data_IF_705662222409
#
_entry.id   IF_705662222409
#
_cell.length_a   1.000
_cell.length_b   1.000
_cell.length_c   1.000
_cell.angle_alpha   90.00
_cell.angle_beta   90.00
_cell.angle_gamma   90.00
#
_symmetry.space_group_name_H-M   'P 1'
#
loop_
_entity.id
_entity.type
_entity.pdbx_description
1 polymer ?
#
# COMPACT_ATOMS: atom_id res chain seq x y z
N UNK A 1 4.14 13.04 36.23
CA UNK A 1 4.54 13.53 35.10
C UNK A 1 4.45 12.37 33.76
N UNK A 2 3.95 12.27 33.11
CA UNK A 2 3.48 10.75 32.59
C UNK A 2 4.14 11.20 30.66
N UNK A 3 5.26 10.44 30.73
CA UNK A 3 5.81 10.69 29.21
C UNK A 3 5.24 9.38 28.54
N UNK A 4 3.91 10.09 28.11
CA UNK A 4 3.83 8.95 26.80
C UNK A 4 4.75 9.40 25.52
N UNK A 5 5.64 8.16 25.18
CA UNK A 5 6.36 7.87 24.23
C UNK A 5 5.61 7.11 23.00
N UNK A 6 5.15 8.21 22.03
CA UNK A 6 4.16 7.26 21.03
C UNK A 6 5.14 6.74 19.86
N UNK A 7 4.92 5.32 19.50
CA UNK A 7 6.26 4.77 18.80
C UNK A 7 6.29 5.25 17.38
N UNK A 8 6.02 6.64 16.91
CA UNK A 8 6.67 7.65 16.39
C UNK A 8 7.94 8.60 16.69
N UNK A 9 8.36 8.87 17.91
CA UNK A 9 9.36 9.42 18.26
C UNK A 9 10.68 9.07 18.23
N UNK A 10 11.03 7.50 17.75
CA UNK A 10 12.09 7.21 17.27
C UNK A 10 12.66 7.88 15.96
N UNK A 11 11.62 8.04 15.03
CA UNK A 11 11.77 8.85 13.70
C UNK A 11 12.50 10.33 13.84
N UNK A 12 11.39 10.75 15.09
CA UNK A 12 12.07 12.76 15.20
C UNK A 12 13.02 13.00 16.25
N UNK A 13 13.53 11.60 16.93
CA UNK A 13 14.66 11.87 17.41
C UNK A 13 16.32 11.49 16.27
N UNK A 14 15.66 10.25 15.32
CA UNK A 14 16.77 10.33 14.15
C UNK A 14 16.85 11.94 13.49
N UNK A 15 15.85 12.46 13.60
CA UNK A 15 15.71 13.45 12.96
C UNK A 15 16.42 14.43 13.67
N UNK A 16 16.18 14.78 14.91
CA UNK A 16 17.04 15.75 15.70
C UNK A 16 18.31 15.14 15.93
N UNK A 17 19.10 14.26 16.19
CA UNK A 17 20.29 13.68 16.05
C UNK A 17 20.85 14.02 14.89
N UNK A 18 20.40 13.94 13.31
CA UNK A 18 20.66 14.18 12.01
C UNK A 18 20.91 15.82 12.17
N UNK A 19 20.08 16.60 12.99
CA UNK A 19 20.15 17.69 12.69
C UNK A 19 21.11 18.52 13.63
N UNK A 20 22.01 17.70 14.30
CA UNK A 20 22.57 17.84 15.35
C UNK A 20 23.99 17.55 15.02
N UNK A 21 23.86 16.39 14.06
CA UNK A 21 25.36 16.19 13.77
C UNK A 21 26.25 16.27 12.46
N UNK A 22 24.90 16.01 11.47
CA UNK A 22 25.04 15.51 10.21
C UNK A 22 26.43 17.00 9.55
N UNK A 23 25.89 17.99 10.38
CA UNK A 23 27.24 18.99 9.86
C UNK A 23 29.55 18.53 10.22
N UNK A 24 29.01 17.52 10.82
CA UNK A 24 30.35 16.75 11.61
C UNK A 24 30.46 15.78 10.32
N UNK A 25 29.92 15.28 9.47
CA UNK A 25 29.76 14.40 8.62
C UNK A 25 29.58 15.23 7.06
N UNK A 26 29.46 16.38 6.93
CA UNK A 26 29.71 17.02 5.95
C UNK A 26 28.64 17.71 4.84
N UNK A 27 27.66 17.07 5.62
CA UNK A 27 25.88 17.69 5.12
C UNK A 27 25.50 18.77 6.01
N UNK A 28 24.36 19.36 5.44
CA UNK A 28 23.61 20.85 5.87
C UNK A 28 23.11 20.10 6.47
N UNK A 29 22.84 20.52 7.99
CA UNK A 29 21.61 20.51 8.81
C UNK A 29 20.20 21.53 8.77
N UNK A 30 20.40 22.54 7.63
CA UNK A 30 19.61 23.42 7.40
C UNK A 30 18.94 22.63 5.53
N UNK A 31 19.15 21.77 4.96
CA UNK A 31 18.96 21.53 4.28
C UNK A 31 18.91 19.64 3.79
N UNK A 32 18.00 18.99 4.61
CA UNK A 32 17.68 17.87 4.80
C UNK A 32 16.23 17.71 3.97
N UNK A 33 16.68 16.64 3.64
CA UNK A 33 15.76 15.90 2.63
C UNK A 33 15.62 14.21 3.33
N UNK A 34 14.29 13.96 3.60
CA UNK A 34 13.83 12.93 4.38
C UNK A 34 12.91 11.83 3.50
N UNK A 35 13.25 10.89 3.25
CA UNK A 35 12.57 10.29 2.10
C UNK A 35 12.01 8.70 2.44
N UNK A 36 10.99 8.01 2.24
CA UNK A 36 10.34 7.10 2.75
C UNK A 36 9.61 6.15 1.41
N UNK A 37 9.68 4.76 1.47
CA UNK A 37 8.78 3.80 0.53
C UNK A 37 7.64 3.05 1.55
N UNK A 38 6.61 2.88 0.98
CA UNK A 38 5.73 2.00 1.17
C UNK A 38 5.12 2.61 2.94
N UNK A 39 5.45 1.96 4.32
CA UNK A 39 5.29 2.58 5.17
C UNK A 39 6.06 3.20 5.61
N UNK A 40 7.47 3.79 5.46
CA UNK A 40 7.85 4.60 5.53
C UNK A 40 7.61 5.38 4.66
N UNK A 41 6.87 5.59 3.33
CA UNK A 41 6.66 6.98 2.60
C UNK A 41 5.34 7.28 3.78
N UNK A 42 4.62 6.31 4.08
CA UNK A 42 2.88 6.55 5.32
C UNK A 42 3.71 7.49 6.39
N UNK A 43 4.54 7.18 6.96
CA UNK A 43 5.56 7.69 7.83
C UNK A 43 6.30 9.56 7.37
N UNK A 44 7.13 9.50 6.29
CA UNK A 44 7.23 10.34 5.55
C UNK A 44 6.02 12.00 5.11
N UNK A 45 5.28 11.13 4.93
CA UNK A 45 4.22 11.84 4.68
C UNK A 45 3.42 12.17 5.86
N UNK A 46 2.97 11.45 7.09
CA UNK A 46 2.70 11.99 7.82
C UNK A 46 3.83 12.79 8.75
N UNK A 47 4.85 12.90 9.02
CA UNK A 47 5.79 14.03 9.45
C UNK A 47 5.87 15.50 8.09
N UNK A 48 5.53 15.43 7.27
CA UNK A 48 5.29 16.26 6.06
C UNK A 48 4.54 16.93 6.66
N UNK A 49 3.40 16.53 7.39
CA UNK A 49 1.93 17.60 7.03
C UNK A 49 2.17 17.77 8.44
N UNK A 50 2.81 17.53 9.62
CA UNK A 50 2.24 17.57 10.75
C UNK A 50 3.07 18.92 11.09
N UNK A 51 2.08 19.88 11.53
CA UNK A 51 2.88 21.24 12.20
C UNK A 51 3.85 21.36 13.55
N UNK A 52 3.45 20.37 14.19
CA UNK A 52 3.89 19.90 15.45
C UNK A 52 5.30 18.88 15.58
N UNK A 53 5.42 18.63 14.62
CA UNK A 53 6.28 17.96 14.66
C UNK A 53 7.91 18.68 14.67
N UNK A 54 7.68 19.59 13.26
CA UNK A 54 8.64 20.69 12.64
C UNK A 54 7.99 22.09 12.39
N UNK A 55 7.59 22.05 14.10
CA UNK A 55 7.11 24.34 13.31
C UNK A 55 8.28 25.39 13.10
N UNK A 56 9.30 24.53 13.07
CA UNK A 56 10.38 26.13 12.55
C UNK A 56 11.10 25.50 11.52
N UNK A 57 10.57 24.55 10.74
CA UNK A 57 11.24 23.95 9.58
C UNK A 57 12.53 23.29 9.32
N UNK A 58 13.25 22.78 11.11
CA UNK A 58 14.59 22.39 11.42
C UNK A 58 15.26 21.50 11.01
N UNK A 59 14.12 20.79 10.91
CA UNK A 59 14.53 19.14 11.19
C UNK A 59 14.19 18.68 9.62
N UNK A 60 13.63 19.06 8.98
CA UNK A 60 13.74 18.84 7.21
C UNK A 60 13.27 20.10 6.69
N UNK A 61 13.69 19.66 5.10
CA UNK A 61 13.13 21.05 4.51
C UNK A 61 12.48 20.31 2.83
N UNK A 62 12.85 19.64 2.82
CA UNK A 62 12.09 18.47 1.52
C UNK A 62 11.38 17.34 1.99
N UNK A 63 10.68 16.67 1.36
CA UNK A 63 10.28 15.38 1.54
C UNK A 63 9.66 14.53 0.03
N UNK A 64 10.61 13.09 -0.01
CA UNK A 64 10.15 12.31 -0.78
C UNK A 64 8.92 11.15 -0.19
N UNK A 65 7.77 10.98 -0.87
CA UNK A 65 7.08 9.83 -0.93
C UNK A 65 6.97 9.19 -1.94
N UNK A 66 7.69 7.99 -1.41
CA UNK A 66 7.13 6.46 -2.69
C UNK A 66 6.11 5.82 -2.05
N UNK A 67 5.22 5.30 -2.81
CA UNK A 67 4.52 4.36 -3.42
C UNK A 67 3.51 4.02 -1.53
N UNK A 68 2.99 5.50 -0.60
CA UNK A 68 3.02 5.30 0.42
C UNK A 68 1.31 5.12 0.79
N UNK A 69 0.74 4.14 1.90
CA UNK A 69 -0.26 4.00 2.13
C UNK A 69 -1.00 5.46 2.23
N UNK A 70 -2.38 5.40 2.78
CA UNK A 70 -2.76 6.83 3.84
C UNK A 70 -1.82 7.02 5.21
N UNK A 71 -1.68 8.52 5.68
CA UNK A 71 -1.38 8.54 6.68
C UNK A 71 -1.20 7.90 8.18
N UNK A 72 -2.73 7.78 8.37
CA UNK A 72 -3.40 7.12 9.49
C UNK A 72 -3.83 6.05 9.06
N UNK A 73 -4.40 5.06 10.21
CA UNK A 73 -5.01 3.96 10.29
C UNK A 73 -6.40 4.44 10.88
N UNK A 74 -7.47 3.38 11.05
CA UNK A 74 -8.62 3.76 11.41
C UNK A 74 -8.50 3.26 13.01
N UNK A 75 -8.73 4.32 14.02
CA UNK A 75 -8.71 4.20 15.42
C UNK A 75 -9.30 2.84 15.94
N UNK A 76 -10.46 2.74 15.85
CA UNK A 76 -11.50 1.34 16.15
C UNK A 76 -10.67 0.32 16.11
N UNK A 77 -10.14 0.09 14.90
CA UNK A 77 -9.74 -1.38 14.35
C UNK A 77 -8.05 -1.61 15.68
N UNK A 78 -7.74 -0.18 15.73
CA UNK A 78 -6.01 -0.48 16.40
C UNK A 78 -6.40 -0.73 17.46
N UNK A 79 -7.73 0.04 18.50
CA UNK A 79 -7.84 -0.28 19.62
C UNK A 79 -8.47 -1.23 20.08
N UNK A 80 -9.15 -1.87 18.93
CA UNK A 80 -9.60 -2.77 19.06
C UNK A 80 -8.76 -4.33 19.31
N UNK A 81 -8.14 -4.38 18.59
CA UNK A 81 -6.35 -5.40 18.53
C UNK A 81 -5.54 -5.03 19.58
N UNK A 82 -5.57 -3.53 20.06
CA UNK A 82 -4.78 -3.71 21.71
C UNK A 82 -5.06 -4.36 22.59
N UNK A 83 -6.69 -4.01 22.92
CA UNK A 83 -7.24 -4.74 23.25
C UNK A 83 -7.38 -6.46 23.60
N UNK A 84 -7.29 -6.70 22.39
CA UNK A 84 -7.61 -8.48 21.65
C UNK A 84 -6.12 -9.08 22.21
N UNK A 85 -4.90 -8.24 22.29
CA UNK A 85 -3.68 -8.55 22.44
C UNK A 85 -3.67 -8.86 24.01
N UNK A 86 -4.06 -7.68 24.83
CA UNK A 86 -4.41 -7.65 26.18
C UNK A 86 -4.76 -8.84 26.64
N UNK A 87 -6.26 -8.81 26.17
CA UNK A 87 -7.16 -10.35 26.51
C UNK A 87 -6.10 -11.85 26.75
N UNK A 88 -5.40 -12.00 25.78
CA UNK A 88 -4.65 -12.68 25.49
C UNK A 88 -3.54 -13.41 26.32
N UNK A 89 -3.31 -12.11 27.35
CA UNK A 89 -2.06 -12.53 27.88
C UNK A 89 -2.83 -11.90 29.47
N UNK A 90 -4.10 -12.06 29.78
CA UNK A 90 -5.22 -11.69 30.94
C UNK A 90 -4.50 -10.34 31.46
N UNK A 91 -4.26 -9.53 30.42
CA UNK A 91 -4.07 -8.03 31.24
C UNK A 91 -5.31 -7.49 31.24
N UNK A 92 -6.34 -7.68 31.80
CA UNK A 92 -7.31 -6.84 31.87
C UNK A 92 -7.87 -6.14 33.16
N UNK A 93 -8.14 -4.99 32.77
CA UNK A 93 -8.29 -3.78 33.38
C UNK A 93 -8.99 -2.79 33.49
N UNK A 94 -9.57 -2.01 34.26
CA UNK A 94 -10.37 -0.61 33.93
C UNK A 94 -9.11 0.32 33.79
N UNK A 95 -8.04 0.10 34.05
CA UNK A 95 -6.81 1.02 34.13
C UNK A 95 -6.02 0.82 33.00
N UNK A 96 -6.81 1.82 31.76
CA UNK A 96 -5.86 1.34 30.73
C UNK A 96 -4.29 1.54 31.57
N UNK A 97 -3.58 2.46 32.42
CA UNK A 97 -2.20 2.17 32.34
C UNK A 97 -1.91 0.75 33.23
N UNK A 98 -2.93 0.11 33.80
CA UNK A 98 -2.31 -1.07 34.53
C UNK A 98 -2.26 -2.39 33.34
N UNK A 99 -3.40 -2.20 32.70
CA UNK A 99 -3.38 -3.10 31.31
C UNK A 99 -1.68 -2.89 30.69
N UNK A 100 -1.44 -1.77 30.23
CA UNK A 100 0.05 -1.38 29.80
C UNK A 100 1.28 -1.83 31.06
N UNK A 101 1.07 -1.84 31.76
CA UNK A 101 2.29 -2.00 32.56
C UNK A 101 1.75 -3.65 32.98
N UNK A 102 0.95 -4.23 32.75
CA UNK A 102 0.68 -5.70 32.74
C UNK A 102 1.45 -6.20 30.97
N UNK A 103 0.84 -5.29 30.35
CA UNK A 103 2.08 -5.66 29.05
C UNK A 103 3.18 -5.82 28.90
N UNK A 104 4.08 -4.66 29.64
CA UNK A 104 5.28 -4.07 29.52
C UNK A 104 6.20 -5.82 30.24
N UNK A 105 5.27 -6.25 30.93
CA UNK A 105 6.21 -7.42 31.37
C UNK A 105 6.22 -8.32 30.79
N UNK A 106 5.40 -8.97 30.05
CA UNK A 106 5.14 -9.71 28.72
C UNK A 106 6.60 -9.63 28.16
N UNK A 107 7.05 -11.22 27.44
CA UNK A 107 8.33 -11.40 26.81
C UNK A 107 7.93 -10.38 25.46
N UNK A 108 8.75 -9.78 24.91
CA UNK A 108 8.49 -9.19 23.16
C UNK A 108 8.56 -10.26 22.37
N UNK A 109 9.15 -11.69 22.21
CA UNK A 109 9.13 -12.56 21.18
C UNK A 109 6.96 -13.09 21.71
N UNK A 110 6.86 -13.13 22.98
CA UNK A 110 5.82 -13.62 23.27
C UNK A 110 4.19 -12.76 22.54
N UNK A 111 4.66 -11.26 22.32
CA UNK A 111 3.94 -10.10 22.26
C UNK A 111 3.49 -10.73 20.03
N UNK A 112 4.90 -10.62 20.09
CA UNK A 112 4.81 -11.05 18.61
C UNK A 112 4.68 -11.87 18.07
N UNK A 113 4.07 -13.02 18.56
CA UNK A 113 3.75 -14.49 18.40
C UNK A 113 2.51 -14.42 18.50
N UNK A 114 1.73 -13.29 19.54
CA UNK A 114 0.39 -13.21 19.59
C UNK A 114 -0.22 -11.94 18.23
N UNK A 115 0.44 -11.40 18.42
CA UNK A 115 0.29 -10.34 17.19
C UNK A 115 0.14 -11.71 15.98
N UNK A 116 1.06 -12.03 15.48
CA UNK A 116 1.56 -13.00 14.28
C UNK A 116 -0.02 -13.69 13.88
N UNK A 117 -0.37 -14.61 15.52
CA UNK A 117 -1.97 -15.15 15.15
C UNK A 117 -3.32 -14.45 14.75
N UNK A 118 -3.00 -13.04 15.22
CA UNK A 118 -4.10 -12.46 15.03
C UNK A 118 -3.83 -11.96 13.58
N UNK A 119 -3.06 -11.28 13.05
CA UNK A 119 -2.59 -11.45 11.22
C UNK A 119 -3.04 -12.68 10.91
N UNK A 120 -2.94 -13.20 11.30
CA UNK A 120 -3.16 -14.53 10.59
C UNK A 120 -4.77 -15.12 10.10
N UNK A 121 -5.60 -14.37 11.05
CA UNK A 121 -7.20 -14.17 11.29
C UNK A 121 -7.45 -12.83 10.74
N UNK A 122 -6.79 -11.96 10.61
CA UNK A 122 -7.33 -10.83 9.75
C UNK A 122 -7.19 -9.69 10.56
N UNK A 123 -6.69 -10.11 12.33
CA UNK A 123 -6.60 -8.55 12.98
C UNK A 123 -5.41 -8.35 12.82
N UNK A 124 -5.21 -6.88 11.80
CA UNK A 124 -4.04 -6.97 11.17
C UNK A 124 -3.53 -5.36 12.37
N UNK A 125 -2.34 -5.50 12.36
CA UNK A 125 -1.24 -4.37 13.45
C UNK A 125 -0.71 -3.18 12.33
N UNK A 126 -1.49 -2.62 10.93
CA UNK A 126 -0.64 -2.34 9.78
C UNK A 126 -1.49 -0.41 9.97
N UNK A 127 -0.57 0.56 9.60
CA UNK A 127 -0.75 1.92 10.15
C UNK A 127 -0.35 2.54 10.92
N UNK A 128 -0.26 3.76 11.18
CA UNK A 128 0.50 4.90 11.85
C UNK A 128 -1.35 5.08 12.74
N UNK A 129 -1.06 5.41 13.83
CA UNK A 129 -2.10 6.05 15.21
C UNK A 129 -1.78 7.43 14.75
N UNK A 130 -3.30 7.99 14.41
CA UNK A 130 -3.62 9.71 14.56
C UNK A 130 -3.56 9.93 15.78
N UNK A 131 -2.14 10.27 16.13
CA UNK A 131 -1.73 10.60 17.79
C UNK A 131 -0.96 11.78 17.34
N UNK A 132 -0.86 12.68 18.49
CA UNK A 132 0.79 13.74 19.17
C UNK A 132 2.06 12.61 18.99
N UNK A 133 2.91 13.02 18.43
CA UNK A 133 3.00 14.71 17.54
C UNK A 133 2.47 14.83 16.51
N UNK A 134 2.10 13.43 15.49
CA UNK A 134 2.00 13.66 14.20
C UNK A 134 0.71 14.56 13.84
N UNK A 135 -0.13 14.13 14.84
CA UNK A 135 -1.64 14.37 14.64
C UNK A 135 -2.77 15.22 16.06
N UNK A 136 -3.08 16.04 16.58
CA UNK A 136 -4.49 15.64 17.32
C UNK A 136 -5.37 14.49 17.82
N UNK A 137 -4.88 13.90 18.95
CA UNK A 137 -5.88 12.56 18.83
C UNK A 137 -7.34 12.39 18.38
N UNK A 138 -8.08 13.64 18.51
CA UNK A 138 -9.22 14.33 17.76
C UNK A 138 -9.49 14.78 16.80
N UNK A 139 -8.64 15.16 16.19
CA UNK A 139 -8.51 16.29 14.99
C UNK A 139 -9.11 15.22 13.60
N UNK A 140 -9.42 15.99 12.43
CA UNK A 140 -9.27 15.56 11.47
C UNK A 140 -8.43 15.64 10.61
N UNK A 141 -7.99 14.76 9.74
CA UNK A 141 -7.04 14.72 8.31
C UNK A 141 -7.53 16.14 7.42
N UNK A 142 -8.25 16.32 6.76
CA UNK A 142 -9.14 17.69 6.49
C UNK A 142 -8.29 18.59 7.02
N UNK A 143 -8.46 18.71 8.19
CA UNK A 143 -7.51 20.45 9.03
C UNK A 143 -6.02 20.07 9.33
N UNK A 144 -5.63 18.77 9.61
CA UNK A 144 -3.88 18.46 9.19
C UNK A 144 -3.18 18.64 7.63
N UNK A 145 -4.48 18.34 6.46
CA UNK A 145 -4.18 18.73 5.12
C UNK A 145 -4.17 19.80 5.05
N UNK A 146 -5.30 20.78 5.23
CA UNK A 146 -5.31 22.70 5.26
C UNK A 146 -4.50 23.24 6.10
N UNK A 147 -3.79 22.67 6.97
CA UNK A 147 -2.87 23.48 7.98
C UNK A 147 -1.32 23.26 7.44
N UNK A 148 -1.06 22.36 6.67
CA UNK A 148 -0.24 21.46 6.44
C UNK A 148 1.25 22.83 6.47
N UNK A 149 2.43 22.49 7.16
CA UNK A 149 3.21 23.79 6.41
C UNK A 149 3.84 23.20 5.11
N UNK A 150 4.18 24.43 4.16
CA UNK A 150 4.25 24.48 3.12
C UNK A 150 5.70 23.89 2.77
N UNK A 151 6.17 22.80 1.84
CA UNK A 151 7.68 22.01 1.55
C UNK A 151 7.11 22.06 0.20
N UNK A 152 8.57 21.45 -0.20
CA UNK A 152 8.69 21.10 -1.13
C UNK A 152 8.15 19.20 -1.13
N UNK A 153 7.70 18.46 -2.25
CA UNK A 153 7.24 17.23 -2.17
C UNK A 153 8.20 16.36 -3.51
N UNK A 154 8.17 15.30 -3.46
CA UNK A 154 7.93 14.82 -4.69
C UNK A 154 7.26 13.12 -4.13
N UNK A 155 6.46 12.91 -4.77
CA UNK A 155 5.79 11.94 -4.45
C UNK A 155 5.52 10.98 -6.09
N UNK A 156 5.83 9.55 -5.74
CA UNK A 156 5.81 8.70 -6.89
C UNK A 156 4.72 7.51 -6.20
N UNK A 157 4.20 6.69 -7.57
CA UNK A 157 3.51 5.61 -7.32
C UNK A 157 3.95 4.54 -8.52
N UNK A 158 3.95 3.40 -8.23
CA UNK A 158 4.03 2.30 -9.92
C UNK A 158 2.39 1.92 -9.90
N UNK A 159 2.00 2.04 -11.18
CA UNK A 159 1.15 1.55 -12.07
C UNK A 159 0.23 0.19 -11.31
N UNK A 160 0.89 -0.69 -10.96
CA UNK A 160 0.39 -1.55 -10.29
C UNK A 160 1.29 -1.98 -8.87
N UNK A 161 0.61 -0.99 -8.00
CA UNK A 161 0.82 -0.99 -6.15
C UNK A 161 0.49 -2.54 -5.99
N UNK A 162 -0.47 -2.83 -5.28
CA UNK A 162 -0.88 -3.97 -5.24
C UNK A 162 -1.39 -4.92 -5.97
N UNK A 163 -0.97 -5.50 -6.79
CA UNK A 163 -1.51 -6.75 -7.74
C UNK A 163 -2.77 -7.34 -7.34
N UNK A 164 -3.28 -7.68 -8.27
CA UNK A 164 -4.60 -8.26 -7.99
C UNK A 164 -4.66 -9.32 -7.67
N UNK A 165 -4.09 -9.72 -6.59
CA UNK A 165 -4.31 -11.08 -5.49
C UNK A 165 -5.26 -11.68 -5.04
N UNK A 166 -5.80 -12.73 -5.31
CA UNK A 166 -6.94 -13.60 -5.10
C UNK A 166 -7.09 -13.20 -3.74
N UNK A 167 -6.69 -12.39 -2.76
CA UNK A 167 -7.18 -12.28 -1.58
C UNK A 167 -8.82 -12.62 -0.73
N UNK A 168 -9.29 -13.64 -0.46
CA UNK A 168 -10.32 -13.38 -0.17
C UNK A 168 -10.77 -12.57 1.07
N UNK A 169 -9.76 -12.17 1.84
CA UNK A 169 -9.74 -10.83 2.58
C UNK A 169 -9.79 -9.88 1.97
N UNK A 170 -9.89 -8.59 1.46
CA UNK A 170 -9.60 -7.35 1.00
C UNK A 170 -9.90 -6.48 1.92
N UNK A 171 -9.04 -5.25 2.69
CA UNK A 171 -8.94 -4.72 3.56
C UNK A 171 -8.82 -3.25 3.58
N UNK A 172 -9.34 -2.75 5.13
CA UNK A 172 -9.34 -1.15 4.96
C UNK A 172 -8.03 -0.59 4.89
N UNK A 173 -7.56 0.08 4.08
CA UNK A 173 -6.71 0.60 4.09
C UNK A 173 -6.68 2.05 4.58
N UNK A 174 -6.74 2.63 5.76
CA UNK A 174 -6.36 3.63 6.34
C UNK A 174 -7.28 4.98 6.44
N UNK A 175 -7.70 5.57 6.93
CA UNK A 175 -7.95 6.69 7.13
C UNK A 175 -7.23 7.65 6.27
N UNK A 176 -8.29 7.87 4.46
CA UNK A 176 -7.53 9.08 3.96
C UNK A 176 -8.72 10.28 3.85
N UNK A 177 -9.77 9.50 3.98
CA UNK A 177 -11.23 10.45 3.99
C UNK A 177 -11.53 10.26 5.43
N UNK A 178 -12.04 11.49 5.92
CA UNK A 178 -12.76 11.72 7.59
C UNK A 178 -14.16 11.16 7.78
N UNK A 179 -14.41 9.99 7.31
CA UNK A 179 -15.33 9.29 7.28
C UNK A 179 -16.52 9.28 8.85
N UNK A 180 -17.27 9.43 8.54
CA UNK A 180 -18.38 9.49 9.74
C UNK A 180 -18.77 7.80 10.19
N UNK A 181 -18.65 7.07 9.14
CA UNK A 181 -19.06 5.80 9.35
C UNK A 181 -18.31 4.98 8.56
N UNK A 182 -16.82 4.96 8.75
CA UNK A 182 -15.51 4.29 8.07
C UNK A 182 -16.19 2.22 7.75
N UNK A 183 -16.56 2.03 8.87
CA UNK A 183 -17.10 0.28 8.63
C UNK A 183 -18.04 0.17 7.94
N UNK A 184 -19.22 0.71 7.92
CA UNK A 184 -20.29 0.91 6.73
C UNK A 184 -19.97 1.54 5.50
N UNK A 185 -19.05 2.56 5.07
CA UNK A 185 -18.92 2.71 3.61
C UNK A 185 -17.74 1.56 3.26
N UNK A 186 -17.17 0.99 4.15
CA UNK A 186 -15.92 -0.01 3.10
C UNK A 186 -16.30 -0.92 3.19
N UNK A 187 -17.42 -1.46 3.86
CA UNK A 187 -18.11 -2.96 4.02
C UNK A 187 -19.13 -2.66 2.73
N UNK A 188 -19.59 -1.81 2.32
CA UNK A 188 -20.34 -0.89 1.32
C UNK A 188 -19.80 -1.46 0.09
N UNK A 189 -18.38 -1.01 0.00
CA UNK A 189 -17.17 -0.93 -0.85
C UNK A 189 -17.00 -2.01 -1.20
N UNK A 190 -16.97 -2.93 -0.57
CA UNK A 190 -16.06 -4.71 -0.74
C UNK A 190 -17.54 -5.02 -1.50
N UNK A 191 -18.33 -5.23 -0.60
CA UNK A 191 -19.83 -6.31 -0.85
C UNK A 191 -20.31 -5.70 -2.81
N UNK A 192 -20.14 -4.68 -2.80
CA UNK A 192 -20.49 -4.01 -4.29
C UNK A 192 -20.40 -4.01 -5.34
N UNK A 193 -18.78 -3.56 -5.33
CA UNK A 193 -17.65 -3.17 -6.01
C UNK A 193 -16.66 -4.02 -5.97
N UNK A 194 -15.89 -4.57 -5.02
CA UNK A 194 -14.78 -5.20 -5.83
C UNK A 194 -14.84 -6.77 -5.90
N UNK A 195 -15.93 -7.37 -5.53
CA UNK A 195 -16.51 -8.62 -5.73
C UNK A 195 -17.50 -8.32 -7.33
N UNK A 196 -17.69 -7.46 -7.91
CA UNK A 196 -18.44 -6.83 -9.09
C UNK A 196 -18.35 -6.26 -10.39
N UNK A 197 -16.69 -6.07 -10.16
CA UNK A 197 -16.49 -5.21 -10.82
C UNK A 197 -14.68 -5.37 -11.08
N UNK A 198 -14.27 -6.48 -12.25
CA UNK A 198 -13.43 -6.79 -12.50
C UNK A 198 -12.24 -5.85 -12.86
N UNK A 199 -12.29 -4.73 -13.20
CA UNK A 199 -11.56 -3.70 -13.55
C UNK A 199 -11.50 -2.45 -12.49
N UNK A 200 -11.85 -2.76 -10.87
CA UNK A 200 -11.54 -2.02 -9.91
C UNK A 200 -10.43 -2.02 -9.20
N UNK A 201 -9.84 -1.23 -9.25
CA UNK A 201 -8.08 -1.30 -8.22
C UNK A 201 -8.85 -1.89 -6.92
N UNK A 202 -7.95 -2.92 -6.53
CA UNK A 202 -8.13 -3.47 -5.32
C UNK A 202 -8.53 -2.32 -3.95
N UNK A 203 -8.27 -2.35 -3.13
CA UNK A 203 -8.41 -1.48 -2.26
C UNK A 203 -6.97 -0.51 -1.57
N UNK A 204 -5.79 -1.70 -1.75
CA UNK A 204 -5.00 -1.22 -1.17
C UNK A 204 -4.36 -0.11 -2.22
N UNK A 205 -4.56 -0.32 -3.67
CA UNK A 205 -4.07 0.36 -4.47
C UNK A 205 -4.79 1.56 -4.59
N UNK A 206 -6.01 1.21 -4.88
CA UNK A 206 -7.00 2.66 -4.53
C UNK A 206 -6.34 3.61 -3.24
N UNK A 207 -6.13 3.28 -1.96
CA UNK A 207 -5.77 3.58 -0.88
C UNK A 207 -4.29 4.46 -1.23
N UNK A 208 -3.58 4.11 -1.68
CA UNK A 208 -2.55 4.46 -2.37
C UNK A 208 -2.47 5.85 -3.48
N UNK A 209 -3.55 5.51 -4.37
CA UNK A 209 -3.56 6.83 -5.35
C UNK A 209 -4.10 7.44 -4.87
N UNK A 210 -5.61 7.39 -4.44
CA UNK A 210 -6.63 8.50 -3.51
C UNK A 210 -5.55 9.28 -2.80
N UNK A 211 -4.69 8.56 -1.82
CA UNK A 211 -3.32 9.63 -0.66
C UNK A 211 -2.72 10.32 -1.64
N UNK A 212 -1.84 9.30 -2.78
CA UNK A 212 -1.79 10.50 -3.70
C UNK A 212 -1.86 11.48 -4.17
N UNK A 213 -3.09 11.46 -4.89
CA UNK A 213 -3.90 12.39 -5.16
C UNK A 213 -4.27 14.22 -3.99
N UNK A 214 -4.76 13.34 -3.36
CA UNK A 214 -5.32 14.27 -2.31
C UNK A 214 -4.62 14.85 -1.25
N UNK A 215 -3.06 14.22 -0.96
CA UNK A 215 -2.35 14.74 -0.36
C UNK A 215 -1.08 15.63 -1.11
N UNK A 216 -1.03 15.64 -2.82
CA UNK A 216 -0.02 16.19 -3.16
C UNK A 216 -0.76 17.34 -3.27
N UNK A 217 -2.43 17.64 -3.68
CA UNK A 217 -3.29 18.49 -4.05
C UNK A 217 -3.34 19.36 -2.82
N UNK A 218 -3.39 18.91 -1.48
CA UNK A 218 -3.56 19.84 0.01
C UNK A 218 -2.07 20.04 0.09
N UNK A 219 -1.08 19.77 0.06
CA UNK A 219 -0.09 20.42 0.09
C UNK A 219 0.33 21.69 -1.01
N UNK A 220 0.18 21.61 -2.14
CA UNK A 220 -0.08 22.67 -3.06
C UNK A 220 -0.86 24.00 -2.32
N UNK A 221 -2.02 23.71 -2.34
CA UNK A 221 -3.13 24.23 -1.64
C UNK A 221 -2.84 25.35 -0.12
N UNK A 222 -2.16 24.37 0.49
CA UNK A 222 -1.01 25.06 1.54
C UNK A 222 -0.08 25.51 1.41
N UNK A 223 0.46 25.97 0.37
CA UNK A 223 1.20 26.56 0.05
C UNK A 223 2.60 26.04 -0.20
N UNK A 224 2.63 24.73 -1.07
CA UNK A 224 4.20 23.80 -0.85
C UNK A 224 4.61 23.83 -2.64
N UNK A 225 5.39 23.02 -2.94
CA UNK A 225 5.42 22.73 -4.01
C UNK A 225 5.42 20.96 -4.36
N UNK A 226 4.74 20.57 -5.65
CA UNK A 226 5.23 19.05 -5.57
C UNK A 226 5.31 18.79 -6.57
N UNK A 227 6.41 17.69 -7.31
CA UNK A 227 6.06 17.05 -8.27
C UNK A 227 5.44 15.31 -8.02
N UNK A 228 4.58 15.13 -8.88
CA UNK A 228 3.97 13.53 -8.76
C UNK A 228 4.40 13.01 -10.41
N UNK A 229 4.52 11.63 -9.82
CA UNK A 229 5.31 10.81 -10.76
C UNK A 229 4.09 9.10 -10.61
N UNK A 230 4.08 8.66 -12.07
CA UNK A 230 3.64 6.99 -11.83
C UNK A 230 4.61 6.46 -12.74
N UNK A 231 5.47 5.45 -11.96
CA UNK A 231 6.63 4.79 -12.73
C UNK A 231 5.55 3.49 -13.82
N UNK A 232 5.48 2.82 -14.60
CA UNK A 232 5.00 2.42 -15.99
C UNK A 232 5.95 1.02 -16.53
N UNK A 233 6.81 0.97 -16.49
CA UNK A 233 8.22 0.30 -16.67
C UNK A 233 7.97 -1.00 -16.88
N UNK A 234 7.70 -1.51 -17.91
CA UNK A 234 8.04 -2.59 -18.31
C UNK A 234 9.03 -3.44 -18.17
N UNK A 235 8.77 -4.95 -17.83
CA UNK A 235 7.65 -5.48 -18.18
C UNK A 235 6.82 -5.41 -16.89
N UNK A 236 6.62 -5.25 -15.66
CA UNK A 236 5.86 -4.69 -15.04
C UNK A 236 6.44 -4.15 -13.60
N UNK A 237 5.24 -2.90 -13.71
CA UNK A 237 6.20 -1.94 -12.86
C UNK A 237 4.94 -2.17 -11.51
N UNK A 238 5.41 -3.13 -10.49
CA UNK A 238 4.85 -3.29 -9.08
C UNK A 238 4.96 -2.79 -8.02
N UNK A 239 4.18 -2.68 -6.66
CA UNK A 239 4.94 -1.51 -5.59
C UNK A 239 5.99 -2.67 -5.11
N UNK A 240 7.09 -2.18 -4.75
CA UNK A 240 8.60 -1.71 -4.47
C UNK A 240 9.58 -2.25 -5.78
N UNK A 241 8.77 -2.16 -7.08
CA UNK A 241 9.79 -2.49 -8.30
C UNK A 241 10.57 -1.84 -8.69
N UNK A 242 9.96 -0.31 -8.26
CA UNK A 242 11.06 0.99 -8.10
C UNK A 242 12.01 1.09 -7.60
N UNK A 243 12.19 0.45 -6.24
CA UNK A 243 12.85 0.26 -5.68
C UNK A 243 14.59 -0.38 -6.17
N UNK A 244 14.73 -0.56 -7.24
CA UNK A 244 15.84 -1.46 -8.04
C UNK A 244 16.26 -0.17 -8.57
N UNK A 245 15.58 0.73 -8.72
CA UNK A 245 16.55 1.98 -9.52
C UNK A 245 17.15 2.69 -8.79
N UNK A 246 17.14 2.88 -7.20
CA UNK A 246 17.43 3.87 -6.34
C UNK A 246 18.16 3.28 -4.87
N UNK A 247 17.88 2.39 -5.19
CA UNK A 247 18.56 1.21 -3.60
C UNK A 247 18.97 -0.15 -4.60
N UNK A 248 18.38 -0.42 -5.40
CA UNK A 248 19.55 -1.79 -5.91
C UNK A 248 18.79 -3.30 -5.65
N UNK A 249 17.50 -3.06 -4.97
CA UNK A 249 17.01 -4.29 -4.17
C UNK A 249 15.57 -4.61 -5.46
N UNK A 250 15.12 -6.03 -5.30
CA UNK A 250 14.21 -5.79 -6.41
C UNK A 250 15.05 -5.90 -7.85
N UNK A 251 16.28 -6.20 -7.87
CA UNK A 251 16.58 -6.23 -9.20
C UNK A 251 15.99 -7.30 -10.42
N UNK A 252 15.20 -6.80 -11.41
CA UNK A 252 14.77 -7.91 -12.17
C UNK A 252 15.75 -9.31 -13.00
N UNK A 253 15.35 -10.34 -12.97
CA UNK A 253 16.24 -11.25 -13.37
C UNK A 253 17.42 -10.87 -14.57
N UNK A 254 16.17 -10.44 -15.40
CA UNK A 254 16.01 -9.77 -17.02
C UNK A 254 16.47 -8.91 -17.14
N UNK A 255 17.40 -7.97 -16.70
CA UNK A 255 17.57 -6.25 -17.09
C UNK A 255 17.91 -5.87 -18.46
N UNK A 256 16.73 -5.15 -18.67
CA UNK A 256 16.74 -4.43 -20.14
C UNK A 256 17.61 -3.14 -20.31
N UNK A 257 18.35 -3.05 -21.56
CA UNK A 257 18.99 -1.43 -21.85
C UNK A 257 17.95 -0.04 -21.45
N UNK A 258 16.53 -0.56 -21.43
CA UNK A 258 15.91 0.66 -20.93
C UNK A 258 15.80 1.17 -19.50
N UNK A 259 15.92 -0.05 -18.57
CA UNK A 259 16.28 -0.62 -17.31
C UNK A 259 17.59 0.30 -16.50
N UNK A 260 18.32 0.04 -17.48
CA UNK A 260 19.59 0.76 -17.50
C UNK A 260 19.49 2.45 -17.44
N UNK A 261 18.76 2.84 -18.73
CA UNK A 261 18.51 4.26 -18.82
C UNK A 261 17.71 4.69 -17.48
N UNK A 262 16.38 3.83 -17.24
CA UNK A 262 15.96 4.24 -16.04
C UNK A 262 16.72 4.40 -14.86
N UNK A 263 17.48 3.33 -14.46
CA UNK A 263 18.29 3.69 -13.11
C UNK A 263 19.02 4.88 -12.93
N UNK A 264 19.78 5.44 -14.54
CA UNK A 264 20.25 6.49 -14.21
C UNK A 264 19.66 7.82 -14.23
N UNK A 265 18.37 7.64 -14.74
CA UNK A 265 17.46 9.57 -14.51
C UNK A 265 16.49 8.90 -13.54
N UNK A 266 16.19 8.06 -12.67
CA UNK A 266 15.30 7.83 -11.19
C UNK A 266 16.51 8.10 -10.23
N UNK A 267 17.79 7.79 -10.15
CA UNK A 267 18.29 8.12 -9.47
C UNK A 267 19.36 9.74 -9.23
N UNK A 268 19.84 10.15 -10.47
CA UNK A 268 19.58 11.33 -10.44
C UNK A 268 18.60 12.26 -10.39
N UNK A 269 16.77 12.04 -10.91
CA UNK A 269 15.69 12.48 -10.07
C UNK A 269 15.93 13.06 -8.67
N UNK A 270 16.22 11.67 -7.76
CA UNK A 270 15.79 11.91 -6.33
C UNK A 270 17.33 13.16 -6.07
N UNK A 271 18.52 12.70 -6.52
CA UNK A 271 19.55 13.53 -6.13
C UNK A 271 18.96 15.15 -6.31
N UNK A 272 18.76 15.37 -7.55
CA UNK A 272 18.17 16.86 -8.31
C UNK A 272 17.31 17.30 -7.10
N UNK A 273 16.32 16.90 -6.56
CA UNK A 273 15.48 17.08 -6.01
C UNK A 273 15.73 17.28 -4.05
N UNK A 274 16.59 16.23 -4.29
CA UNK A 274 17.33 16.12 -2.85
C UNK A 274 18.30 17.58 -2.34
N UNK A 275 19.03 17.86 -3.67
CA UNK A 275 19.87 18.89 -4.06
C UNK A 275 19.17 20.44 -4.09
N UNK A 276 18.10 20.41 -4.88
CA UNK A 276 17.62 21.52 -5.33
C UNK A 276 16.05 21.92 -5.34
N UNK A 277 15.44 20.76 -4.95
CA UNK A 277 13.91 21.10 -4.68
C UNK A 277 13.43 20.76 -6.19
N UNK A 278 14.10 20.49 -7.33
CA UNK A 278 13.43 20.52 -8.20
C UNK A 278 13.86 19.09 -9.26
N UNK A 279 13.73 17.83 -9.28
CA UNK A 279 13.56 16.86 -9.91
C UNK A 279 14.36 17.00 -11.63
N UNK A 280 13.65 17.88 -12.10
CA UNK A 280 14.30 17.91 -13.84
C UNK A 280 13.29 19.34 -14.40
N UNK A 281 14.07 20.16 -14.80
CA UNK A 281 13.52 21.26 -15.32
C UNK A 281 12.54 21.23 -16.58
N UNK A 282 12.57 20.30 -16.77
CA UNK A 282 11.65 19.62 -17.98
C UNK A 282 10.38 19.15 -16.94
N UNK A 283 10.43 19.26 -16.09
CA UNK A 283 8.87 18.33 -14.98
C UNK A 283 8.13 19.64 -14.34
N UNK A 284 6.79 19.74 -15.28
CA UNK A 284 6.18 20.61 -14.22
C UNK A 284 5.62 20.64 -12.69
N UNK A 285 5.73 21.69 -12.52
CA UNK A 285 4.95 21.06 -10.85
C UNK A 285 3.47 20.93 -10.85
N UNK A 286 3.14 20.13 -9.93
CA UNK A 286 1.54 19.58 -9.92
C UNK A 286 0.95 21.27 -9.65
N UNK A 287 0.02 21.08 -10.78
CA UNK A 287 -1.49 22.26 -10.94
C UNK A 287 -2.78 21.28 -10.20
N UNK A 288 -3.28 21.25 -9.65
CA UNK A 288 -3.88 20.76 -8.46
C UNK A 288 -5.47 20.54 -9.73
N UNK A 289 -6.02 21.68 -10.53
CA UNK A 289 -6.61 21.40 -11.47
C UNK A 289 -6.62 20.50 -12.72
N UNK A 290 -5.37 20.55 -12.87
CA UNK A 290 -5.00 19.45 -14.09
C UNK A 290 -4.55 17.94 -12.90
N UNK A 291 -3.95 18.06 -12.50
CA UNK A 291 -3.65 16.98 -11.43
C UNK A 291 -2.63 16.16 -12.49
N UNK A 292 -1.90 16.71 -12.79
CA UNK A 292 -0.70 16.71 -14.04
C UNK A 292 0.44 16.03 -13.38
N UNK A 293 1.10 14.74 -13.71
CA UNK A 293 2.21 13.94 -13.56
C UNK A 293 3.32 13.72 -14.56
N UNK A 294 4.19 12.79 -13.65
CA UNK A 294 5.19 12.71 -14.77
C UNK A 294 4.92 10.94 -15.02
N UNK A 295 4.29 10.83 -15.95
CA UNK A 295 4.51 9.05 -16.60
C UNK A 295 5.67 8.74 -16.92
N UNK A 296 6.57 7.72 -15.95
CA UNK A 296 7.61 7.58 -16.27
C UNK A 296 7.91 5.85 -16.87
N UNK A 297 7.69 5.86 -18.41
CA UNK A 297 8.05 4.26 -18.95
C UNK A 297 9.25 5.27 -19.93
N UNK A 298 10.31 4.08 -20.09
CA UNK A 298 11.59 4.09 -21.02
C UNK A 298 10.64 3.00 -22.43
N UNK A 299 11.31 3.20 -23.51
CA UNK A 299 10.71 1.90 -24.19
C UNK A 299 11.80 2.95 -25.72
N UNK A 300 12.90 2.23 -25.62
CA UNK A 300 13.92 3.15 -26.74
C UNK A 300 13.67 2.28 -27.83
N UNK A 301 13.03 1.08 -28.25
CA UNK A 301 12.40 0.40 -29.66
C UNK A 301 11.23 1.24 -30.34
N UNK A 302 10.54 1.23 -29.58
CA UNK A 302 9.02 2.25 -29.98
C UNK A 302 9.27 4.09 -29.79
N UNK A 303 10.37 4.48 -28.75
CA UNK A 303 10.75 5.98 -28.93
C UNK A 303 9.91 6.18 -28.14
N UNK A 304 9.17 5.28 -26.47
CA UNK A 304 8.84 6.26 -25.70
C UNK A 304 9.59 6.27 -24.65
N UNK A 305 9.57 8.02 -24.45
CA UNK A 305 9.94 8.53 -23.38
C UNK A 305 9.01 9.05 -22.04
N UNK A 306 9.59 9.41 -20.71
CA UNK A 306 8.98 10.23 -19.94
C UNK A 306 8.72 11.41 -20.11
N UNK A 307 6.93 11.78 -20.09
CA UNK A 307 5.98 12.74 -20.33
C UNK A 307 5.21 12.92 -19.40
N UNK A 308 4.86 14.58 -19.48
CA UNK A 308 3.96 14.60 -18.52
C UNK A 308 2.47 14.26 -19.08
N UNK A 309 1.49 14.16 -18.23
CA UNK A 309 0.05 13.70 -18.15
C UNK A 309 -0.69 14.39 -17.22
N UNK A 310 -2.14 14.55 -17.47
CA UNK A 310 -3.00 15.16 -17.09
C UNK A 310 -3.91 13.94 -16.24
N UNK A 311 -4.50 14.49 -15.59
CA UNK A 311 -5.76 13.40 -14.58
C UNK A 311 -5.78 12.66 -14.19
N UNK A 312 -4.82 12.17 -13.02
CA UNK A 312 -3.91 11.59 -12.17
C UNK A 312 -5.17 10.53 -11.57
N UNK A 313 -5.53 9.33 -12.21
CA UNK A 313 -6.31 8.29 -11.35
C UNK A 313 -7.84 9.13 -11.20
N UNK A 314 -8.08 10.09 -11.95
CA UNK A 314 -9.47 11.06 -11.61
C UNK A 314 -10.69 10.17 -11.83
N UNK A 315 -10.95 8.84 -12.61
CA UNK A 315 -12.36 8.54 -12.11
C UNK A 315 -11.72 7.46 -10.85
N UNK A 316 -11.12 7.04 -10.30
CA UNK A 316 -11.32 6.21 -8.94
C UNK A 316 -11.43 7.67 -7.82
N UNK A 317 -10.57 8.62 -8.21
CA UNK A 317 -10.53 9.46 -7.28
C UNK A 317 -11.75 10.17 -7.40
N UNK A 318 -12.44 10.81 -8.14
CA UNK A 318 -13.60 11.05 -8.09
C UNK A 318 -14.74 10.62 -7.28
N UNK A 319 -15.13 8.98 -7.34
CA UNK A 319 -15.57 7.79 -6.70
C UNK A 319 -15.46 7.82 -5.52
N UNK A 320 -13.67 7.87 -4.35
CA UNK A 320 -14.18 8.14 -3.07
C UNK A 320 -14.51 9.70 -2.78
N UNK A 321 -14.26 10.45 -3.28
CA UNK A 321 -14.40 11.61 -2.76
C UNK A 321 -15.47 12.22 -3.09
N UNK A 322 -16.58 12.25 -3.95
CA UNK A 322 -18.03 12.24 -4.41
C UNK A 322 -18.85 11.09 -3.79
N UNK A 323 -18.22 9.87 -4.36
CA UNK A 323 -19.82 8.60 -4.44
C UNK A 323 -19.28 8.22 -2.82
N UNK A 324 -18.45 7.91 -2.36
CA UNK A 324 -18.27 7.22 -1.10
C UNK A 324 -18.25 8.51 0.25
N UNK A 325 -18.40 9.89 0.12
CA UNK A 325 -18.34 11.01 0.59
C UNK A 325 -19.99 11.23 0.90
N UNK A 326 -20.73 10.85 0.45
CA UNK A 326 -22.64 10.73 -0.19
C UNK A 326 -22.98 9.51 0.35
N UNK A 327 -22.18 8.52 0.51
CA UNK A 327 -22.80 7.49 1.18
C UNK A 327 -22.40 7.66 2.57
N UNK A 328 -21.38 8.29 2.86
CA UNK A 328 -21.08 8.18 4.38
C UNK A 328 -22.03 9.18 4.80
N UNK A 329 -22.47 10.38 3.97
CA UNK A 329 -23.92 11.75 4.69
C UNK A 329 -24.85 10.79 4.36
N UNK A 330 -24.64 9.97 4.02
CA UNK A 330 -26.75 9.38 3.49
C UNK A 330 -26.64 8.38 5.04
N UNK A 331 -25.31 7.93 5.26
CA UNK A 331 -25.55 6.91 6.48
C UNK A 331 -25.81 7.69 7.92
N UNK A 332 -24.90 8.65 7.85
CA UNK A 332 -24.90 9.56 9.26
C UNK A 332 -26.63 10.45 8.74
N UNK A 333 -27.12 10.53 7.86
CA UNK A 333 -28.77 11.31 8.39
C UNK A 333 -29.53 10.10 8.25
N UNK A 334 -29.35 8.83 8.29
CA UNK A 334 -30.29 7.88 8.28
C UNK A 334 -30.29 7.23 10.08
N UNK A 335 -29.03 7.17 10.75
CA UNK A 335 -28.47 6.86 12.05
C UNK A 335 -28.84 8.42 12.93
N UNK A 336 -28.87 9.42 12.36
CA UNK A 336 -29.56 10.51 13.22
C UNK A 336 -31.68 10.40 12.98
N UNK A 337 -31.86 10.13 11.40
CA UNK A 337 -33.43 9.68 11.83
C UNK A 337 -33.56 8.75 12.65
N UNK A 338 -33.44 7.20 12.59
CA UNK A 338 -33.27 5.90 13.36
C UNK A 338 -33.20 6.26 14.66
N UNK A 339 -32.43 7.23 15.60
CA UNK A 339 -31.84 7.73 16.73
C UNK A 339 -33.43 8.22 17.53
N UNK A 340 -34.32 8.70 16.29
CA UNK A 340 -36.00 8.87 16.66
C UNK A 340 -36.72 7.51 16.26
N UNK A 341 -36.36 6.61 15.70
CA UNK A 341 -37.48 5.43 15.26
C UNK A 341 -36.50 4.19 15.14
N UNK A 342 -36.75 2.85 15.61
CA UNK A 342 -36.22 1.64 15.91
C UNK A 342 -35.69 1.16 14.65
N UNK A 343 -34.68 0.49 14.20
CA UNK A 343 -34.30 -0.92 13.50
C UNK A 343 -33.91 -0.15 12.00
N UNK A 344 -32.56 -0.57 11.94
CA UNK A 344 -31.71 -0.33 10.50
C UNK A 344 -31.94 -1.18 9.44
N UNK A 345 -32.76 -0.48 8.14
CA UNK A 345 -33.03 -0.88 7.11
C UNK A 345 -31.54 -0.09 6.27
N UNK A 346 -30.66 -0.71 5.71
CA UNK A 346 -29.65 -1.05 4.90
C UNK A 346 -30.61 -0.47 2.99
N UNK A 347 -30.18 1.12 2.97
CA UNK A 347 -30.75 1.26 1.80
C UNK A 347 -30.07 1.76 0.08
N UNK A 348 -30.48 1.24 -0.48
CA UNK A 348 -29.92 0.77 -1.86
C UNK A 348 -29.18 2.48 -2.00
N UNK A 349 -28.07 2.83 -2.84
CA UNK A 349 -27.92 4.06 -3.57
C UNK A 349 -27.77 3.82 -4.40
N UNK A 350 -28.10 4.67 -5.32
CA UNK A 350 -28.12 4.77 -7.10
C UNK A 350 -27.50 5.82 -7.08
N UNK A 351 -26.29 5.24 -7.73
CA UNK A 351 -24.98 5.97 -8.49
C UNK A 351 -25.34 6.69 -10.07
N UNK A 352 -24.97 8.06 -9.89
CA UNK A 352 -24.92 8.62 -11.14
C UNK A 352 -23.94 7.70 -12.36
N UNK A 353 -23.92 6.75 -12.92
CA UNK A 353 -23.28 6.39 -13.64
C UNK A 353 -23.78 7.25 -15.21
N UNK A 354 -22.32 8.23 -15.78
CA UNK A 354 -22.87 9.05 -16.97
C UNK A 354 -21.49 7.80 -18.02
N UNK A 355 -22.37 6.64 -18.28
CA UNK A 355 -22.38 5.86 -19.23
C UNK A 355 -24.01 4.96 -19.51
N UNK A 356 -24.79 5.37 -20.50
CA UNK A 356 -25.39 5.04 -20.84
C UNK A 356 -25.38 3.19 -21.07
N UNK A 357 -26.79 2.63 -21.13
CA UNK A 357 -27.09 0.81 -21.64
C UNK A 357 -26.78 0.36 -20.73
N UNK A 358 -26.81 -0.60 -19.70
CA UNK A 358 -27.99 -1.82 -19.59
C UNK A 358 -28.56 -2.22 -18.17
N UNK A 359 -29.35 -1.73 -18.52
CA UNK A 359 -30.34 -1.90 -16.91
C UNK A 359 -31.77 -3.13 -17.35
N UNK A 360 -31.27 -4.43 -16.88
CA UNK A 360 -32.10 -4.99 -16.66
C UNK A 360 -31.95 -6.31 -15.28
N UNK A 361 -32.86 -6.03 -14.28
CA UNK A 361 -33.18 -7.40 -12.97
C UNK A 361 -32.18 -7.90 -12.38
N UNK A 362 -31.89 -7.50 -11.19
CA UNK A 362 -31.78 -7.87 -10.04
C UNK A 362 -32.65 -8.01 -8.98
N UNK A 363 -33.14 -8.87 -8.67
CA UNK A 363 -34.72 -9.43 -8.14
C UNK A 363 -33.77 -9.54 -6.05
N UNK A 364 -34.34 -8.89 -5.51
CA UNK A 364 -34.38 -8.75 -4.10
C UNK A 364 -33.73 -10.63 -3.80
N UNK A 365 -32.86 -10.55 -2.78
CA UNK A 365 -33.07 -11.32 -1.94
C UNK A 365 -32.12 -11.44 -0.19
N UNK A 366 -33.36 -10.87 0.57
CA UNK A 366 -33.14 -10.55 2.24
C UNK A 366 -32.97 -11.76 2.55
N UNK A 367 -31.72 -12.17 3.52
CA UNK A 367 -31.40 -13.08 4.49
C UNK A 367 -30.53 -12.47 5.37
N UNK A 368 -31.06 -12.14 6.54
CA UNK A 368 -30.59 -11.99 8.01
C UNK A 368 -29.73 -13.20 8.68
N UNK A 369 -28.82 -13.08 9.10
CA UNK A 369 -28.21 -14.15 9.97
C UNK A 369 -27.73 -13.99 11.22
N UNK A 370 -27.75 -14.03 12.34
CA UNK A 370 -27.56 -14.42 13.54
C UNK A 370 -26.66 -14.92 13.85
N UNK A 371 -25.38 -14.17 14.51
CA UNK A 371 -24.40 -15.35 15.13
C UNK A 371 -24.25 -16.19 16.29
N UNK A 372 -24.98 -17.21 16.19
CA UNK A 372 -24.77 -17.75 17.57
C UNK A 372 -23.43 -18.80 17.38
N UNK A 373 -22.64 -18.72 18.17
CA UNK A 373 -21.49 -19.66 18.30
C UNK A 373 -21.72 -21.31 18.04
N UNK A 374 -21.19 -21.61 17.28
CA UNK A 374 -21.05 -23.22 16.58
C UNK A 374 -19.61 -23.66 17.27
N UNK A 375 -19.66 -24.44 18.05
CA UNK A 375 -18.81 -25.50 18.10
C UNK A 375 -18.39 -26.24 16.62
N UNK A 376 -16.80 -26.05 16.46
CA UNK A 376 -16.08 -26.55 15.48
C UNK A 376 -16.11 -28.32 16.04
N UNK A 377 -16.93 -29.19 15.13
CA UNK A 377 -16.57 -30.04 15.07
C UNK A 377 -15.80 -29.59 13.16
N UNK A 378 -14.76 -30.18 12.78
CA UNK A 378 -14.11 -30.39 11.55
C UNK A 378 -15.12 -31.29 10.92
N UNK A 379 -15.26 -31.49 9.33
CA UNK A 379 -15.92 -31.94 8.61
C UNK A 379 -14.70 -33.31 8.32
N UNK A 380 -14.84 -33.87 7.48
CA UNK A 380 -13.50 -35.26 7.11
C UNK A 380 -13.29 -34.27 5.73
N UNK A 381 -11.98 -34.00 5.75
CA UNK A 381 -11.01 -33.61 4.81
C UNK A 381 -11.19 -34.98 3.67
N UNK A 382 -11.94 -34.96 2.40
CA UNK A 382 -11.66 -35.65 1.20
C UNK A 382 -10.46 -35.13 0.42
N UNK A 383 -9.58 -36.17 0.03
CA UNK A 383 -8.43 -35.58 -1.07
C UNK A 383 -8.96 -35.34 -2.22
N UNK A 384 -9.10 -33.96 -2.85
CA UNK A 384 -8.75 -33.61 -3.60
C UNK A 384 -8.07 -33.93 -4.64
N UNK A 385 -8.39 -34.53 -5.61
CA UNK A 385 -7.72 -35.42 -6.70
C UNK A 385 -6.80 -34.40 -7.76
N UNK A 386 -5.56 -33.62 -7.23
CA UNK A 386 -5.17 -32.97 -8.29
C UNK A 386 -4.89 -33.69 -9.29
N UNK A 387 -4.94 -32.89 -10.53
CA UNK A 387 -4.26 -33.04 -12.13
C UNK A 387 -3.18 -33.68 -12.14
N UNK A 388 -2.75 -34.80 -12.23
CA UNK A 388 -1.46 -35.61 -12.90
C UNK A 388 -0.30 -35.10 -13.17
N UNK A 389 -0.60 -33.53 -13.50
CA UNK A 389 0.66 -33.12 -13.98
C UNK A 389 1.21 -31.93 -12.67
N UNK A 390 0.23 -31.91 -11.99
CA UNK A 390 0.84 -30.89 -10.92
C UNK A 390 1.61 -31.88 -9.64
N UNK A 391 1.94 -33.26 -9.65
CA UNK A 391 2.92 -34.18 -9.33
C UNK A 391 4.07 -33.76 -9.21
N UNK A 392 4.91 -33.61 -8.25
CA UNK A 392 6.45 -33.54 -8.73
C UNK A 392 7.21 -34.87 -9.63
N UNK A 393 6.14 -36.08 -9.64
CA UNK A 393 6.80 -37.29 -10.36
C UNK A 393 6.59 -37.51 -11.56
N UNK A 394 5.40 -36.26 -12.19
CA UNK A 394 4.88 -36.41 -13.74
C UNK A 394 6.03 -35.56 -14.51
N UNK A 395 6.92 -34.60 -14.33
CA UNK A 395 8.10 -34.58 -14.63
C UNK A 395 9.19 -35.15 -14.93
N UNK A 396 9.43 -36.30 -13.26
CA UNK A 396 10.63 -37.37 -13.53
C UNK A 396 10.11 -38.52 -14.66
N UNK A 397 8.85 -38.79 -14.76
CA UNK A 397 8.26 -39.79 -15.70
C UNK A 397 8.58 -39.23 -17.24
N UNK A 398 8.46 -38.24 -17.53
CA UNK A 398 8.33 -37.80 -19.06
C UNK A 398 10.40 -37.90 -19.08
N UNK A 399 11.07 -37.36 -18.28
CA UNK A 399 12.46 -37.17 -18.48
C UNK A 399 13.30 -39.06 -18.95
N UNK A 400 12.49 -40.10 -18.05
CA UNK A 400 12.86 -40.93 -18.18
C UNK A 400 12.36 -42.09 -19.32
N UNK A 401 11.24 -41.38 -19.70
CA UNK A 401 10.58 -41.58 -21.06
C UNK A 401 11.34 -41.22 -22.22
N UNK A 402 12.18 -39.89 -22.47
CA UNK A 402 12.54 -39.69 -23.10
C UNK A 402 14.58 -40.20 -23.07
N UNK A 403 14.86 -40.28 -22.16
CA UNK A 403 16.36 -41.48 -22.12
C UNK A 403 15.81 -42.48 -22.63
N UNK A 404 14.77 -43.28 -22.34
CA UNK A 404 14.23 -44.67 -23.42
C UNK A 404 14.40 -44.40 -24.35
N UNK A 405 13.68 -43.36 -24.94
CA UNK A 405 13.79 -43.00 -26.72
C UNK A 405 15.38 -42.62 -26.93
N UNK A 406 15.80 -42.19 -26.24
CA UNK A 406 17.43 -41.62 -26.46
C UNK A 406 18.22 -42.99 -26.60
N UNK A 407 18.14 -43.72 -25.75
CA UNK A 407 19.03 -45.03 -25.59
C UNK A 407 18.37 -46.23 -26.88
N UNK A 408 16.96 -46.51 -26.88
CA UNK A 408 16.54 -47.09 -28.66
C UNK A 408 17.19 -46.79 -29.30
N UNK A 409 16.88 -45.21 -29.79
CA UNK A 409 17.32 -44.64 -30.77
C UNK A 409 19.11 -44.71 -31.33
N UNK A 410 20.18 -44.62 -29.96
CA UNK A 410 21.57 -45.36 -29.81
C UNK A 410 21.91 -46.70 -30.62
N UNK A 411 21.18 -47.28 -29.67
CA UNK A 411 20.67 -48.98 -29.99
C UNK A 411 20.33 -49.12 -31.52
N UNK A 412 19.51 -48.57 -32.28
CA UNK A 412 19.23 -48.67 -33.54
C UNK A 412 20.12 -48.57 -34.51
N UNK A 413 21.29 -46.99 -33.94
CA UNK A 413 21.87 -46.13 -34.94
C UNK A 413 23.29 -47.29 -35.02
N UNK A 414 23.59 -48.12 -33.72
CA UNK A 414 24.72 -49.15 -33.83
C UNK A 414 25.34 -49.95 -34.69
N UNK A 415 25.66 -49.82 -35.89
CA UNK A 415 26.31 -50.46 -36.64
C UNK A 415 27.57 -51.50 -36.20
N UNK A 416 27.82 -52.73 -36.33
CA UNK A 416 28.88 -53.63 -36.07
C UNK A 416 30.37 -53.04 -36.33
N UNK A 417 31.33 -52.54 -35.65
CA UNK A 417 32.34 -52.52 -35.77
C UNK A 417 33.32 -53.56 -36.92
N UNK A 418 34.20 -53.39 -37.33
CA UNK A 418 35.16 -54.20 -37.97
C UNK A 418 36.34 -54.44 -36.97
N UNK A 419 37.05 -55.55 -36.97
CA UNK A 419 38.49 -56.12 -36.06
C UNK A 419 39.47 -55.18 -36.35
N UNK A 420 39.70 -54.67 -35.17
CA UNK A 420 40.72 -54.13 -34.76
C UNK A 420 42.06 -54.83 -34.90
N UNK A 421 43.23 -54.57 -36.49
CA UNK A 421 44.70 -54.72 -36.20
C UNK A 421 45.42 -53.90 -35.71
N UNK A 422 46.52 -53.84 -35.06
CA UNK A 422 46.46 -52.72 -34.54
C UNK A 422 48.25 -52.63 -35.04
N UNK A 423 49.04 -51.54 -35.21
CA UNK A 423 50.00 -51.19 -35.80
C UNK A 423 50.88 -50.23 -35.28
N UNK A 424 51.56 -50.44 -33.90
CA UNK A 424 52.45 -49.46 -33.62
C UNK A 424 53.58 -49.27 -34.61
N UNK A 425 53.90 -48.16 -35.03
CA UNK A 425 55.13 -47.32 -34.94
C UNK A 425 55.36 -46.08 -35.13
#
# INVERSE_FOLDING_TARGET
MMFWMPPNTDAIEALNYVNEEIDNYGGNPKDVTIMGHSSGGQLVDSLGFSSDVDPGKKLFQKFIVLSAHPMFGFKVFKLSNSFEIARRFNCVSESQQEIVDCLRKIDAKELLGAQKAMEEIGMLFKSILAAPPLMDLYGKISDLKKNAPPRKMLRGVTEHEFEKFKYSNYRVNGKFLDFENPVEVIMTYRNNFTYKTPNLLNSDTSAVFVAAATNSEALVNAGGEVYLFETRQKPYSMHVSDMQYFIGIHRELDHTSDMDILDSFYSKLLVNFTKYGNPSPYWDKLDPEKMNFLALEIDTENGVVPKMEDGFHEELVNFWMIDMMELDRNITEQKQKSSHNVTPAYTTVLLHTTTSQIVSNVTQSTAFYNVTAIPFNDPPVTPESFPIYNQWWFYAVLVVIVILASVIILICLRKPSPEIQPLLA
#
